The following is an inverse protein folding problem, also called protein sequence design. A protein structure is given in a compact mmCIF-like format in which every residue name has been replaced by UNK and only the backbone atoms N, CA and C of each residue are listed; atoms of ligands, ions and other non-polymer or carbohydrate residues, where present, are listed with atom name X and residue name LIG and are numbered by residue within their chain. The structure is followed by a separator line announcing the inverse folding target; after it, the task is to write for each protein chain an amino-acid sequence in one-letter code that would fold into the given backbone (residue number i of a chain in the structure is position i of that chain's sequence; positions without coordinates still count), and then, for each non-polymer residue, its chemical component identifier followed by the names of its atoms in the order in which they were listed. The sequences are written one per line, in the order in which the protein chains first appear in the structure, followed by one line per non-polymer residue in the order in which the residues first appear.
data_IF_679216133264
#
_entry.id   IF_679216133264
#
_cell.length_a   1.000
_cell.length_b   1.000
_cell.length_c   1.000
_cell.angle_alpha   90.00
_cell.angle_beta   90.00
_cell.angle_gamma   90.00
#
_symmetry.space_group_name_H-M   'P 1'
#
loop_
_entity.id
_entity.type
_entity.pdbx_description
1 polymer ?
#
# COMPACT_ATOMS: atom_id res chain seq x y z
N UNK A 1 28.77 21.65 -43.87
CA UNK A 1 27.69 21.29 -44.49
C UNK A 1 27.96 19.73 -44.43
N UNK A 2 27.53 18.98 -43.67
CA UNK A 2 25.95 18.70 -42.97
C UNK A 2 25.80 16.99 -43.74
N UNK A 3 25.26 16.17 -42.76
CA UNK A 3 24.48 16.16 -41.38
C UNK A 3 24.07 14.89 -41.52
N UNK A 4 23.24 14.40 -40.40
CA UNK A 4 22.73 12.87 -39.93
C UNK A 4 23.28 12.05 -40.06
N UNK A 5 23.73 11.61 -38.33
CA UNK A 5 24.01 10.45 -37.88
C UNK A 5 23.00 9.92 -38.05
N UNK A 6 22.13 8.44 -37.96
CA UNK A 6 20.65 8.38 -37.57
C UNK A 6 20.25 8.45 -36.21
N UNK A 7 19.64 9.48 -35.87
CA UNK A 7 19.14 10.18 -34.87
C UNK A 7 18.95 9.35 -33.70
N UNK A 8 19.64 9.16 -32.48
CA UNK A 8 19.17 8.64 -31.25
C UNK A 8 17.69 8.98 -31.06
N UNK A 9 17.09 7.97 -31.71
CA UNK A 9 15.66 8.07 -31.48
C UNK A 9 15.52 7.69 -30.09
N UNK A 10 15.05 9.07 -29.50
CA UNK A 10 14.09 8.99 -28.47
C UNK A 10 13.37 8.10 -28.47
N UNK A 11 13.31 6.87 -28.12
CA UNK A 11 12.55 5.99 -27.70
C UNK A 11 12.60 6.28 -26.03
N UNK A 12 12.23 7.80 -25.11
CA UNK A 12 10.93 7.40 -24.30
C UNK A 12 10.25 7.03 -24.43
N UNK A 13 9.76 5.41 -24.66
CA UNK A 13 8.29 4.72 -24.56
C UNK A 13 7.80 5.20 -23.41
N UNK A 14 6.48 6.07 -23.85
CA UNK A 14 5.75 6.83 -22.74
C UNK A 14 5.48 5.90 -22.16
N UNK A 15 5.63 4.99 -21.09
CA UNK A 15 5.29 3.67 -20.20
C UNK A 15 4.43 3.78 -19.88
N UNK A 16 3.34 3.64 -20.61
CA UNK A 16 1.93 3.33 -20.17
C UNK A 16 1.43 3.22 -18.67
N UNK A 17 0.81 4.29 -18.57
CA UNK A 17 0.23 3.86 -16.72
C UNK A 17 -0.23 2.70 -16.43
N UNK A 18 -0.15 1.71 -15.54
CA UNK A 18 -0.33 0.15 -15.03
C UNK A 18 -1.95 0.18 -15.03
N UNK A 19 -2.52 -0.67 -15.57
CA UNK A 19 -4.02 -1.04 -15.10
C UNK A 19 -4.53 -0.84 -13.71
N UNK A 20 -3.65 -1.13 -13.11
CA UNK A 20 -3.98 -1.54 -11.77
C UNK A 20 -3.62 0.13 -11.74
N UNK A 21 -3.44 0.67 -11.58
CA UNK A 21 -3.64 2.50 -11.03
C UNK A 21 -4.68 3.21 -11.80
N UNK A 22 -5.05 2.64 -13.00
CA UNK A 22 -6.32 3.05 -13.95
C UNK A 22 -7.36 2.60 -12.65
N UNK A 23 -7.65 1.38 -12.66
CA UNK A 23 -8.45 0.89 -11.72
C UNK A 23 -8.61 1.34 -10.59
N UNK A 24 -7.98 1.70 -9.85
CA UNK A 24 -7.79 2.26 -8.66
C UNK A 24 -8.34 3.18 -8.50
N UNK A 25 -7.71 4.73 -9.51
CA UNK A 25 -8.55 5.50 -9.57
C UNK A 25 -9.78 6.12 -9.95
N UNK A 26 -10.65 4.54 -10.33
CA UNK A 26 -11.72 4.61 -10.94
C UNK A 26 -12.64 3.89 -10.03
N UNK A 27 -12.04 3.26 -8.92
CA UNK A 27 -13.08 2.27 -8.08
C UNK A 27 -12.80 2.92 -6.55
N UNK A 28 -11.74 3.52 -5.85
CA UNK A 28 -11.12 4.43 -4.94
C UNK A 28 -11.85 5.80 -5.10
N UNK A 29 -12.17 6.40 -3.47
CA UNK A 29 -13.01 7.72 -3.69
C UNK A 29 -12.74 8.75 -3.88
N UNK A 30 -12.82 9.96 -4.51
CA UNK A 30 -12.05 11.03 -4.71
C UNK A 30 -11.07 11.25 -3.97
N UNK A 31 -11.20 11.48 -2.87
CA UNK A 31 -10.51 12.10 -1.62
C UNK A 31 -8.97 11.08 -1.39
N UNK A 32 -9.07 9.76 -1.73
CA UNK A 32 -7.57 9.04 -2.33
C UNK A 32 -6.89 9.31 -3.12
N UNK A 33 -5.40 9.95 -2.82
CA UNK A 33 -4.74 9.98 -4.36
C UNK A 33 -3.92 8.70 -4.75
N UNK A 34 -3.95 8.58 -5.93
CA UNK A 34 -2.92 7.56 -6.23
C UNK A 34 -2.15 8.12 -6.97
N UNK A 35 -0.97 7.80 -6.43
CA UNK A 35 0.34 8.12 -7.58
C UNK A 35 0.99 6.85 -7.38
N UNK A 36 1.60 6.82 -8.33
CA UNK A 36 2.99 5.22 -8.92
C UNK A 36 3.98 6.06 -9.43
N UNK A 37 4.96 5.46 -9.26
CA UNK A 37 6.63 5.43 -10.43
C UNK A 37 7.32 3.59 -10.34
N UNK A 38 7.95 4.69 -12.30
CA UNK A 38 8.66 3.02 -12.14
C UNK A 38 9.63 2.87 -11.11
N UNK A 39 10.12 2.07 -10.84
CA UNK A 39 11.16 1.67 -10.07
C UNK A 39 12.68 1.17 -11.10
N UNK A 40 13.27 2.79 -10.36
CA UNK A 40 15.06 2.95 -11.08
C UNK A 40 14.68 2.71 -12.82
N UNK A 41 13.43 3.16 -13.46
CA UNK A 41 12.95 3.28 -14.76
C UNK A 41 12.68 1.37 -15.24
N UNK A 42 12.59 0.72 -14.32
CA UNK A 42 12.44 -0.47 -14.96
C UNK A 42 10.77 -0.73 -15.10
N UNK A 43 10.54 -1.06 -16.40
CA UNK A 43 9.08 -1.07 -16.93
C UNK A 43 8.11 -2.24 -16.43
N UNK A 44 8.83 -3.03 -15.70
CA UNK A 44 8.99 -4.47 -15.26
C UNK A 44 8.53 -4.31 -13.34
N UNK A 45 8.56 -3.32 -13.03
CA UNK A 45 8.66 -3.34 -11.72
C UNK A 45 7.90 -1.68 -11.33
N UNK A 46 7.11 -1.55 -10.85
CA UNK A 46 6.88 -0.04 -10.43
C UNK A 46 5.80 -0.13 -8.65
N UNK A 47 6.40 0.95 -8.16
CA UNK A 47 5.75 1.42 -6.89
C UNK A 47 4.50 1.91 -6.98
N UNK A 48 3.27 2.15 -5.88
CA UNK A 48 2.11 2.78 -6.01
C UNK A 48 1.83 3.16 -4.35
N UNK A 49 1.49 4.09 -4.86
CA UNK A 49 0.85 4.81 -3.63
C UNK A 49 -0.57 5.22 -3.28
N UNK A 50 -1.26 4.72 -2.21
CA UNK A 50 -2.70 5.14 -1.98
C UNK A 50 -2.44 6.33 -0.63
N UNK A 51 -2.35 7.36 -0.82
CA UNK A 51 -2.81 8.52 0.28
C UNK A 51 -4.34 8.75 1.11
N UNK A 52 -4.59 8.33 2.05
CA UNK A 52 -5.85 9.18 2.81
C UNK A 52 -5.92 9.75 3.15
N UNK A 53 -7.19 10.61 3.35
CA UNK A 53 -7.22 12.03 4.06
C UNK A 53 -6.87 12.33 5.44
N UNK A 54 -6.76 11.46 6.24
CA UNK A 54 -5.79 11.51 7.54
C UNK A 54 -4.29 11.59 7.24
N UNK A 55 -3.76 11.17 6.39
CA UNK A 55 -2.56 11.67 6.17
C UNK A 55 -1.63 9.89 6.48
N UNK A 56 -2.52 8.71 6.16
CA UNK A 56 -1.94 7.75 6.21
C UNK A 56 -1.81 7.15 5.05
N UNK A 57 -0.88 6.05 4.11
CA UNK A 57 -0.49 5.76 3.35
C UNK A 57 -0.35 4.37 2.82
N UNK A 58 -1.16 3.45 1.79
CA UNK A 58 -0.44 2.03 1.52
C UNK A 58 0.41 2.55 0.73
N UNK A 59 1.48 1.77 0.61
CA UNK A 59 2.70 1.89 -0.14
C UNK A 59 2.57 0.08 -0.58
N UNK A 60 2.79 -0.34 -2.41
CA UNK A 60 2.63 -1.46 -2.43
C UNK A 60 3.94 -1.27 -3.56
N UNK A 61 4.57 -2.48 -3.99
CA UNK A 61 5.78 -2.94 -4.76
C UNK A 61 4.84 -3.83 -5.63
N UNK A 62 4.89 -3.48 -7.08
CA UNK A 62 4.45 -4.33 -8.37
C UNK A 62 5.53 -4.86 -8.67
N UNK A 63 5.50 -6.24 -9.77
CA UNK A 63 6.55 -6.78 -10.41
C UNK A 63 5.77 -7.84 -11.35
N UNK A 64 6.03 -7.35 -12.58
CA UNK A 64 5.12 -7.72 -14.05
C UNK A 64 5.40 -9.68 -14.14
N UNK A 65 5.85 -10.11 -13.51
CA UNK A 65 6.31 -11.27 -13.60
C UNK A 65 6.01 -12.47 -11.95
N UNK A 66 5.28 -11.67 -10.83
CA UNK A 66 5.29 -11.82 -9.35
C UNK A 66 3.60 -11.74 -9.63
N UNK A 67 2.77 -12.59 -9.42
CA UNK A 67 0.86 -12.53 -9.43
C UNK A 67 0.43 -11.91 -7.57
N UNK A 68 2.11 -10.96 -6.99
CA UNK A 68 1.51 -10.85 -5.75
C UNK A 68 2.44 -9.68 -5.70
N UNK A 69 1.75 -8.22 -5.11
CA UNK A 69 2.43 -7.04 -4.11
C UNK A 69 2.99 -7.36 -3.00
N UNK A 70 4.12 -6.51 -3.06
CA UNK A 70 4.16 -6.26 -1.66
C UNK A 70 4.05 -5.19 -0.88
N UNK A 71 3.19 -5.71 0.06
CA UNK A 71 2.36 -4.16 0.92
C UNK A 71 2.76 -3.53 1.82
N UNK A 72 2.76 -2.40 2.39
CA UNK A 72 3.62 -1.59 3.63
C UNK A 72 1.92 -0.66 3.77
N UNK A 73 1.77 -0.35 5.17
CA UNK A 73 1.43 0.84 5.27
C UNK A 73 1.67 1.42 6.75
N UNK A 74 3.05 2.79 6.18
CA UNK A 74 4.09 3.33 7.03
C UNK A 74 4.66 1.68 7.59
N UNK A 75 5.07 1.19 8.64
CA UNK A 75 6.06 0.53 9.68
C UNK A 75 5.18 -0.76 9.71
N UNK A 76 3.80 -0.64 9.34
CA UNK A 76 3.19 -2.27 9.00
C UNK A 76 3.64 -2.84 7.66
N UNK A 77 4.16 -3.71 7.52
CA UNK A 77 5.27 -4.72 6.40
C UNK A 77 3.75 -6.07 6.66
N UNK A 78 3.65 -6.63 5.58
CA UNK A 78 2.46 -7.52 5.45
C UNK A 78 3.15 -8.31 4.36
N UNK A 79 2.36 -9.98 4.76
CA UNK A 79 2.55 -10.75 3.45
C UNK A 79 2.29 -10.27 2.24
N UNK A 80 2.75 -10.69 0.92
CA UNK A 80 2.67 -10.80 0.18
C UNK A 80 0.91 -10.65 -0.30
N UNK A 81 0.60 -9.73 -1.05
CA UNK A 81 -0.92 -9.81 -1.13
C UNK A 81 -0.80 -10.21 -2.63
N UNK A 82 -1.67 -11.47 -3.03
CA UNK A 82 -1.83 -11.40 -4.81
C UNK A 82 -2.89 -10.03 -5.47
N UNK A 83 -2.26 -9.41 -6.50
CA UNK A 83 -3.16 -8.89 -7.52
C UNK A 83 -4.00 -8.93 -7.71
N UNK A 84 -4.61 -9.98 -7.50
CA UNK A 84 -6.20 -9.93 -7.91
C UNK A 84 -7.14 -9.45 -6.51
N UNK A 85 -6.69 -9.64 -5.56
CA UNK A 85 -7.00 -9.21 -4.38
C UNK A 85 -6.39 -7.84 -4.14
N UNK A 86 -5.12 -7.08 -4.16
CA UNK A 86 -5.36 -5.99 -4.34
C UNK A 86 -5.86 -4.73 -4.38
N UNK A 87 -6.95 -4.48 -5.58
CA UNK A 87 -8.01 -3.21 -5.44
C UNK A 87 -8.81 -3.43 -4.46
N UNK A 88 -9.13 -5.11 -3.59
CA UNK A 88 -9.98 -4.94 -2.57
C UNK A 88 -9.33 -4.63 -1.27
N UNK A 89 -8.52 -4.79 -1.20
CA UNK A 89 -7.12 -4.63 -0.10
C UNK A 89 -7.25 -2.98 0.20
N UNK A 90 -7.26 -2.56 -0.77
CA UNK A 90 -6.83 -1.03 -1.05
C UNK A 90 -8.10 -0.77 -0.81
N UNK A 91 -9.27 -0.97 -1.25
CA UNK A 91 -10.75 -0.33 -0.95
C UNK A 91 -10.94 -0.51 0.59
N UNK A 92 -10.74 -1.37 1.05
CA UNK A 92 -10.76 -1.70 2.87
C UNK A 92 -9.96 -0.79 3.53
N UNK A 93 -8.93 -0.75 3.09
CA UNK A 93 -7.95 0.51 3.45
C UNK A 93 -7.94 1.96 3.66
N UNK A 94 -8.93 2.25 2.34
CA UNK A 94 -9.48 3.64 1.94
C UNK A 94 -10.50 4.17 2.66
N UNK A 95 -11.38 3.20 2.66
CA UNK A 95 -12.52 3.08 2.97
C UNK A 95 -13.00 2.79 4.93
N UNK A 96 -11.69 2.86 5.54
CA UNK A 96 -11.72 2.89 7.03
C UNK A 96 -11.90 1.63 7.86
N UNK A 97 -12.21 -0.01 6.93
CA UNK A 97 -12.48 -0.71 7.29
C UNK A 97 -11.48 -2.08 7.68
N UNK A 98 -10.61 -1.73 8.88
CA UNK A 98 -9.36 -1.91 9.68
C UNK A 98 -9.92 -1.98 10.78
N UNK A 99 -9.04 -2.45 11.89
CA UNK A 99 -8.70 -2.29 12.69
C UNK A 99 -6.92 -2.35 13.31
N UNK A 100 -6.80 -1.34 14.05
CA UNK A 100 -5.59 -1.25 14.78
C UNK A 100 -5.92 -1.52 16.56
N UNK A 101 -5.14 -2.71 17.01
CA UNK A 101 -5.20 -3.26 18.47
C UNK A 101 -3.86 -2.69 19.24
N UNK A 102 -3.51 -2.14 20.31
CA UNK A 102 -2.07 -2.39 21.37
C UNK A 102 -2.55 -3.82 21.50
N UNK A 103 -1.30 -4.55 21.64
CA UNK A 103 -1.26 -5.63 21.96
C UNK A 103 -0.16 -5.85 22.87
N UNK A 104 0.08 -6.75 23.77
CA UNK A 104 1.32 -6.91 24.33
C UNK A 104 2.15 -8.11 24.15
N UNK A 105 3.48 -7.91 23.47
CA UNK A 105 3.97 -8.98 23.69
C UNK A 105 5.34 -8.97 24.85
N UNK A 106 6.08 -9.88 25.41
CA UNK A 106 6.93 -9.85 26.76
C UNK A 106 7.53 -8.23 26.22
N UNK A 107 7.33 -7.44 27.84
CA UNK A 107 7.99 -6.48 28.10
C UNK A 107 7.51 -5.18 27.00
N UNK A 108 7.06 -5.71 25.36
CA UNK A 108 7.12 -4.41 24.37
C UNK A 108 5.25 -4.15 24.61
N UNK A 109 5.11 -2.91 23.77
CA UNK A 109 4.17 -2.44 23.48
C UNK A 109 3.97 -2.51 21.96
N UNK A 110 3.26 -3.30 21.19
CA UNK A 110 3.01 -3.12 19.77
C UNK A 110 1.65 -3.31 19.25
N UNK A 111 1.77 -2.55 18.19
CA UNK A 111 0.47 -2.15 17.76
C UNK A 111 0.39 -3.55 16.35
N UNK A 112 -1.02 -3.68 16.18
CA UNK A 112 -1.24 -4.97 15.31
C UNK A 112 -2.84 -4.01 14.49
N UNK A 113 -2.11 -4.34 13.02
CA UNK A 113 -3.17 -3.82 12.06
C UNK A 113 -3.54 -4.70 11.75
N UNK A 114 -4.80 -5.09 11.34
CA UNK A 114 -5.55 -6.27 10.55
C UNK A 114 -6.72 -5.79 9.86
N UNK A 115 -6.88 -6.47 8.75
CA UNK A 115 -7.86 -5.98 7.80
C UNK A 115 -8.49 -7.60 7.31
N UNK A 116 -9.92 -7.59 7.01
CA UNK A 116 -10.63 -8.88 6.36
C UNK A 116 -10.92 -8.71 4.77
N UNK A 117 -10.10 -9.58 4.21
CA UNK A 117 -10.38 -8.82 2.99
C UNK A 117 -11.11 -10.54 1.72
N UNK A 118 -12.29 -10.79 1.22
CA UNK A 118 -12.75 -11.61 0.81
C UNK A 118 -12.66 -13.03 1.32
N UNK A 119 -12.62 -12.93 3.14
CA UNK A 119 -12.82 -13.91 4.32
C UNK A 119 -11.04 -14.13 4.39
N UNK A 120 -10.02 -13.73 3.96
CA UNK A 120 -8.65 -13.77 4.33
C UNK A 120 -8.43 -12.98 5.31
N UNK A 121 -8.14 -13.33 6.18
CA UNK A 121 -7.23 -11.84 7.70
C UNK A 121 -5.90 -11.37 6.51
N UNK A 122 -5.61 -10.14 6.77
CA UNK A 122 -4.35 -9.21 6.03
C UNK A 122 -3.87 -9.03 7.56
N UNK A 123 -3.07 -9.31 8.69
CA UNK A 123 -1.85 -8.45 9.44
C UNK A 123 -0.62 -8.66 9.38
N UNK A 124 -0.45 -7.31 10.51
CA UNK A 124 0.89 -6.73 10.51
C UNK A 124 1.07 -6.21 11.85
N UNK A 125 2.54 -6.10 12.44
CA UNK A 125 2.70 -5.78 13.56
C UNK A 125 4.07 -4.70 13.38
N UNK A 126 3.84 -3.88 13.97
CA UNK A 126 4.49 -3.23 14.49
C UNK A 126 5.22 -2.30 15.69
N UNK A 127 6.12 -2.15 16.34
CA UNK A 127 6.17 -1.78 18.00
C UNK A 127 5.64 -0.55 17.81
N UNK A 128 4.90 0.32 18.95
CA UNK A 128 4.11 0.84 19.52
C UNK A 128 5.13 2.06 19.90
N UNK A 129 5.90 2.51 19.11
CA UNK A 129 7.54 3.53 19.80
C UNK A 129 7.38 4.63 19.85
N UNK A 130 6.23 5.00 18.94
CA UNK A 130 6.20 6.48 18.28
C UNK A 130 4.38 6.08 17.67
N UNK A 131 3.32 6.04 18.44
CA UNK A 131 1.94 5.81 17.76
C UNK A 131 1.95 7.64 16.84
N UNK A 132 1.41 7.52 15.40
CA UNK A 132 1.37 8.67 14.62
C UNK A 132 -0.29 8.71 14.48
N UNK A 133 -0.57 10.27 14.45
CA UNK A 133 -2.38 10.44 14.92
C UNK A 133 -3.23 10.19 14.18
N UNK A 134 -3.24 9.45 12.93
CA UNK A 134 -3.90 8.38 12.06
C UNK A 134 -3.96 7.28 12.76
N UNK A 135 -3.24 6.25 13.36
CA UNK A 135 -2.97 5.30 13.92
C UNK A 135 -4.03 5.58 15.60
N UNK A 136 -3.81 6.42 16.45
CA UNK A 136 -4.37 6.81 17.63
C UNK A 136 -5.75 6.86 17.08
N UNK A 137 -6.32 7.81 15.78
CA UNK A 137 -8.16 7.57 15.91
C UNK A 137 -8.51 6.46 15.48
N UNK A 138 -7.48 5.55 14.98
CA UNK A 138 -7.86 4.06 14.93
C UNK A 138 -7.75 3.49 15.92
N UNK A 139 -7.33 3.64 16.98
CA UNK A 139 -7.27 2.70 18.03
C UNK A 139 -7.88 2.20 18.88
N UNK A 140 -8.45 1.19 18.68
CA UNK A 140 -9.56 0.13 19.85
C UNK A 140 -8.58 0.31 21.15
N UNK A 141 -8.78 0.81 21.63
CA UNK A 141 -9.18 -0.22 22.93
C UNK A 141 -9.28 -1.03 23.37
N UNK A 142 -8.67 -2.98 23.03
CA UNK A 142 -9.23 -3.93 23.71
C UNK A 142 -9.56 -2.91 25.32
N UNK A 143 -11.03 -2.97 25.71
CA UNK A 143 -10.62 -3.61 27.04
C UNK A 143 -9.88 -5.12 27.36
N UNK A 144 -9.17 -5.08 28.00
CA UNK A 144 -8.63 -6.54 28.19
C UNK A 144 -10.10 -7.04 29.03
N UNK A 145 -10.14 -8.49 29.20
CA UNK A 145 -11.18 -8.66 30.65
C UNK A 145 -10.20 -8.67 31.35
N UNK A 146 -10.16 -8.08 32.54
CA UNK A 146 -9.53 -8.29 33.76
C UNK A 146 -8.68 -9.77 34.28
N UNK A 147 -7.78 -10.55 33.90
CA UNK A 147 -7.07 -11.38 33.62
C UNK A 147 -6.06 -11.12 35.23
#
# INVERSE_FOLDING_TARGET
MDGEGPAARSATAAMSTPEIVLELRRVLPPAAQVTWNHVFGNADHFDLFIERADGSTLFATFATWIDEARVSIDDYIFEPVPNEVFTEFARMFVADLFTIRATRRPFLRWLQFSMVVDGVSYSSFRRAKNIEPWEESHLSFATEPDG
#
